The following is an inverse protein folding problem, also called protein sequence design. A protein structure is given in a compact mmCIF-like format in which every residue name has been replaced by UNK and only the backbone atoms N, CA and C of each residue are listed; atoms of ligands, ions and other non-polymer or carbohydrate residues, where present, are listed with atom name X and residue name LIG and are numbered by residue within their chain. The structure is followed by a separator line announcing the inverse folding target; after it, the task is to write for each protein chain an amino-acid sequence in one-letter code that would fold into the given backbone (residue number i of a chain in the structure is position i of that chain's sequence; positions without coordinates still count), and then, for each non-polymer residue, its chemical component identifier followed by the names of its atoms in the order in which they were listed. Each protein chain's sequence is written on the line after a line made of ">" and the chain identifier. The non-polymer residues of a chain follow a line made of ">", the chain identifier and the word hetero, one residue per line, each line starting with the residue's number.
data_IF_250536195824
#
_entry.id   IF_250536195824
#
_cell.length_a   1.000
_cell.length_b   1.000
_cell.length_c   1.000
_cell.angle_alpha   90.00
_cell.angle_beta   90.00
_cell.angle_gamma   90.00
#
_symmetry.space_group_name_H-M   'P 1'
#
loop_
_entity.id
_entity.type
_entity.pdbx_description
1 polymer ?
#
# COMPACT_ATOMS: atom_id res chain seq x y z
N UNK A 1 -20.36 -6.79 -19.95
CA UNK A 1 -19.46 -6.58 -18.52
C UNK A 1 -20.28 -6.84 -17.25
N UNK A 2 -21.51 -6.94 -17.04
CA UNK A 2 -22.08 -6.90 -16.10
C UNK A 2 -22.65 -8.61 -16.70
N UNK A 3 -23.16 -9.08 -17.25
CA UNK A 3 -23.22 -10.91 -17.41
C UNK A 3 -21.83 -11.67 -17.22
N UNK A 4 -20.76 -10.88 -17.05
CA UNK A 4 -19.58 -11.26 -16.66
C UNK A 4 -19.68 -11.71 -14.99
N UNK A 5 -20.17 -10.79 -14.38
CA UNK A 5 -20.65 -10.40 -13.03
C UNK A 5 -21.23 -11.53 -12.79
N UNK A 6 -22.51 -11.24 -13.21
CA UNK A 6 -23.68 -12.33 -12.51
C UNK A 6 -23.62 -13.53 -13.13
N UNK A 7 -22.58 -14.14 -14.40
CA UNK A 7 -21.73 -15.81 -14.05
C UNK A 7 -20.83 -16.24 -12.97
N UNK A 8 -19.88 -15.04 -12.50
CA UNK A 8 -19.30 -15.42 -11.17
C UNK A 8 -19.91 -15.72 -10.22
N UNK A 9 -20.94 -14.64 -10.02
CA UNK A 9 -22.38 -14.89 -8.88
C UNK A 9 -22.91 -16.06 -8.78
N UNK A 10 -23.34 -16.65 -10.19
CA UNK A 10 -24.93 -17.78 -10.46
C UNK A 10 -23.83 -19.40 -10.12
N UNK A 11 -22.43 -19.43 -11.40
CA UNK A 11 -22.17 -20.20 -11.66
C UNK A 11 -20.44 -20.63 -10.46
N UNK A 12 -20.19 -19.59 -9.95
CA UNK A 12 -19.01 -19.59 -8.62
C UNK A 12 -19.41 -19.26 -7.25
N UNK A 13 -20.42 -18.50 -7.18
CA UNK A 13 -20.92 -17.95 -5.62
C UNK A 13 -20.23 -16.97 -5.26
N UNK A 14 -19.80 -16.48 -6.31
CA UNK A 14 -18.88 -15.15 -5.96
C UNK A 14 -19.37 -14.00 -6.61
N UNK A 15 -19.32 -12.56 -5.57
CA UNK A 15 -19.62 -11.21 -6.16
C UNK A 15 -18.54 -10.64 -5.68
N UNK A 16 -18.19 -10.00 -6.59
CA UNK A 16 -17.26 -8.58 -6.68
C UNK A 16 -17.63 -7.52 -5.85
N UNK A 17 -16.77 -7.06 -5.04
CA UNK A 17 -17.26 -6.29 -4.73
C UNK A 17 -16.99 -4.87 -5.48
N UNK A 18 -15.95 -4.55 -6.32
CA UNK A 18 -15.65 -3.61 -7.34
C UNK A 18 -15.59 -3.96 -8.62
N UNK A 19 -15.87 -2.77 -9.50
CA UNK A 19 -15.41 -2.25 -10.89
C UNK A 19 -14.57 -1.28 -11.26
N UNK A 20 -13.67 -0.91 -12.05
CA UNK A 20 -13.15 -0.03 -12.53
C UNK A 20 -12.38 -0.68 -13.83
N UNK A 21 -12.06 0.71 -14.92
CA UNK A 21 -11.37 0.54 -16.20
C UNK A 21 -9.83 0.78 -15.71
N UNK A 22 -9.21 -0.21 -16.01
CA UNK A 22 -7.50 0.17 -15.58
C UNK A 22 -7.00 1.95 -16.83
N UNK A 23 -6.62 2.25 -15.65
CA UNK A 23 -6.29 4.09 -16.53
C UNK A 23 -6.68 4.49 -16.81
N UNK A 24 -8.33 5.17 -17.18
CA UNK A 24 -8.85 5.13 -18.00
C UNK A 24 -9.03 6.61 -18.03
N UNK A 25 -8.33 7.66 -17.19
CA UNK A 25 -7.86 8.76 -17.55
C UNK A 25 -6.56 8.58 -18.31
N UNK A 26 -5.67 7.87 -18.70
CA UNK A 26 -4.55 7.70 -19.48
C UNK A 26 -4.98 7.22 -20.64
N UNK A 27 -6.39 6.52 -20.78
CA UNK A 27 -6.47 5.41 -21.95
C UNK A 27 -5.59 4.12 -22.24
N UNK A 28 -5.26 3.33 -21.34
CA UNK A 28 -4.44 2.25 -21.67
C UNK A 28 -5.43 1.10 -23.18
N UNK A 29 -6.34 0.55 -22.37
CA UNK A 29 -7.25 0.51 -23.51
C UNK A 29 -8.68 0.71 -23.89
N UNK A 30 -9.38 1.49 -22.68
CA UNK A 30 -10.07 2.50 -22.67
C UNK A 30 -10.22 3.82 -21.94
N UNK A 31 -10.86 4.94 -22.45
CA UNK A 31 -10.22 6.41 -22.08
C UNK A 31 -11.63 7.49 -21.68
N UNK A 32 -11.86 7.82 -20.56
CA UNK A 32 -13.01 8.66 -20.29
C UNK A 32 -12.14 10.23 -19.95
N UNK A 33 -12.91 10.91 -20.36
CA UNK A 33 -12.83 12.76 -19.72
C UNK A 33 -13.17 12.60 -18.35
N UNK A 34 -13.29 13.08 -17.49
CA UNK A 34 -13.36 13.18 -16.16
C UNK A 34 -14.75 13.25 -15.97
N UNK A 35 -15.85 13.80 -17.09
CA UNK A 35 -17.11 13.97 -17.16
C UNK A 35 -17.82 12.61 -17.71
N UNK A 36 -17.18 11.90 -18.52
CA UNK A 36 -17.49 10.65 -19.05
C UNK A 36 -17.48 9.91 -17.91
N UNK A 37 -16.14 9.16 -16.81
CA UNK A 37 -16.23 8.54 -15.83
C UNK A 37 -17.29 8.87 -14.86
N UNK A 38 -17.76 10.13 -14.69
CA UNK A 38 -18.86 9.98 -14.04
C UNK A 38 -20.24 9.70 -14.16
N UNK A 39 -20.20 9.93 -15.86
CA UNK A 39 -21.72 9.60 -16.15
C UNK A 39 -21.44 7.75 -16.81
N UNK A 40 -20.58 7.17 -16.69
CA UNK A 40 -20.25 5.97 -16.41
C UNK A 40 -20.74 5.00 -15.23
N UNK A 41 -20.26 5.54 -14.18
CA UNK A 41 -20.36 5.72 -12.92
C UNK A 41 -21.67 5.25 -12.40
N UNK A 42 -22.57 6.51 -12.89
CA UNK A 42 -24.00 7.01 -12.49
C UNK A 42 -24.86 5.49 -13.33
N UNK A 43 -24.24 5.41 -15.00
CA UNK A 43 -24.84 4.74 -15.68
C UNK A 43 -24.74 3.16 -15.30
N UNK A 44 -23.58 2.66 -15.30
CA UNK A 44 -23.23 1.27 -14.80
C UNK A 44 -23.69 1.06 -13.36
N UNK A 45 -23.22 1.50 -12.62
CA UNK A 45 -24.21 1.26 -11.13
C UNK A 45 -25.10 1.18 -11.16
N UNK A 46 -26.11 1.77 -11.78
CA UNK A 46 -27.26 1.74 -11.47
C UNK A 46 -28.20 0.27 -12.51
N UNK A 47 -27.64 0.00 -14.05
CA UNK A 47 -27.50 -1.15 -14.41
C UNK A 47 -27.01 -2.17 -13.23
N UNK A 48 -26.28 -2.23 -12.97
CA UNK A 48 -25.68 -3.51 -11.85
C UNK A 48 -26.21 -3.79 -10.48
N UNK A 49 -27.06 -2.03 -9.99
CA UNK A 49 -28.05 -2.60 -8.96
C UNK A 49 -29.62 -3.07 -9.61
N UNK A 50 -29.90 -2.89 -10.85
CA UNK A 50 -30.96 -3.08 -11.21
C UNK A 50 -31.13 -4.99 -11.41
N UNK A 51 -29.50 -5.49 -11.68
CA UNK A 51 -29.46 -6.69 -11.76
C UNK A 51 -29.18 -7.31 -10.41
N UNK A 52 -29.18 -6.66 -9.39
CA UNK A 52 -29.22 -7.31 -8.40
C UNK A 52 -27.72 -7.71 -7.76
N UNK A 53 -26.79 -7.03 -8.41
CA UNK A 53 -25.32 -7.16 -8.32
C UNK A 53 -25.30 -6.24 -7.49
N UNK A 54 -24.03 -6.69 -5.97
CA UNK A 54 -23.90 -6.01 -5.30
C UNK A 54 -22.59 -4.98 -5.58
N UNK A 55 -22.11 -5.01 -6.58
CA UNK A 55 -20.67 -4.38 -7.09
C UNK A 55 -20.72 -2.82 -7.45
N UNK A 56 -20.25 -2.30 -6.75
CA UNK A 56 -20.12 -0.70 -6.39
C UNK A 56 -18.91 -0.29 -7.71
N UNK A 57 -18.57 1.09 -8.04
CA UNK A 57 -17.41 1.40 -9.04
C UNK A 57 -16.31 2.24 -8.09
N UNK A 58 -15.28 1.70 -8.88
CA UNK A 58 -14.20 2.57 -7.97
C UNK A 58 -14.00 4.16 -8.71
N UNK A 59 -14.23 5.55 -7.85
CA UNK A 59 -14.17 6.42 -8.29
C UNK A 59 -12.29 6.65 -8.61
N UNK A 60 -11.53 6.71 -10.01
CA UNK A 60 -10.69 6.91 -10.35
C UNK A 60 -10.29 6.01 -11.17
N UNK A 61 -9.14 4.90 -10.37
CA UNK A 61 -8.48 3.78 -10.97
C UNK A 61 -7.46 4.47 -11.61
N UNK A 62 -6.87 5.92 -11.52
CA UNK A 62 -5.71 6.57 -12.44
C UNK A 62 -4.90 6.17 -12.40
N UNK A 63 -3.85 5.97 -13.52
CA UNK A 63 -2.65 5.97 -13.85
C UNK A 63 -1.59 6.47 -12.38
N UNK A 64 -1.79 8.28 -12.26
CA UNK A 64 -1.05 8.24 -11.56
C UNK A 64 -1.87 8.83 -10.55
N UNK A 65 -1.10 9.26 -9.14
CA UNK A 65 -1.69 9.89 -7.77
C UNK A 65 -1.56 11.34 -8.15
N UNK A 66 -1.30 11.68 -9.41
CA UNK A 66 -0.95 13.23 -9.66
C UNK A 66 -2.28 13.56 -10.81
N UNK A 67 -3.02 12.80 -10.80
CA UNK A 67 -3.98 13.37 -11.73
C UNK A 67 -5.33 13.67 -11.46
N UNK A 68 -5.58 13.84 -9.60
CA UNK A 68 -6.73 14.11 -9.33
C UNK A 68 -7.64 14.86 -9.68
N UNK A 69 -7.44 15.53 -10.72
CA UNK A 69 -8.58 16.22 -11.41
C UNK A 69 -9.94 15.62 -11.42
N UNK A 70 -9.14 14.39 -12.34
CA UNK A 70 -10.37 13.34 -12.81
C UNK A 70 -11.39 12.44 -12.13
N UNK A 71 -11.17 12.94 -10.72
CA UNK A 71 -12.16 12.42 -9.83
C UNK A 71 -13.19 13.62 -9.68
N UNK A 72 -12.77 14.85 -9.91
CA UNK A 72 -13.46 15.80 -9.21
C UNK A 72 -15.15 16.11 -10.12
N UNK A 73 -15.11 15.77 -11.26
CA UNK A 73 -16.63 15.83 -11.61
C UNK A 73 -17.93 15.03 -11.05
N UNK A 74 -17.54 13.74 -9.90
CA UNK A 74 -17.74 12.96 -9.60
C UNK A 74 -18.52 12.96 -8.38
N UNK A 75 -16.89 13.72 -7.97
CA UNK A 75 -16.61 14.12 -6.70
C UNK A 75 -17.76 15.18 -6.25
N UNK A 76 -18.04 16.01 -6.98
CA UNK A 76 -19.18 17.02 -7.23
C UNK A 76 -20.46 16.56 -7.82
N UNK A 77 -20.84 15.76 -8.06
CA UNK A 77 -22.19 15.28 -8.37
C UNK A 77 -22.87 13.64 -7.18
N UNK A 78 -23.92 14.31 -6.49
CA UNK A 78 -24.02 13.30 -5.31
C UNK A 78 -25.26 12.43 -5.79
N UNK A 79 -26.04 12.68 -7.28
CA UNK A 79 -26.73 11.30 -7.87
C UNK A 79 -25.11 9.80 -7.88
N UNK A 80 -24.45 10.50 -8.51
CA UNK A 80 -23.13 9.47 -8.66
C UNK A 80 -22.82 8.81 -7.42
N UNK A 81 -23.09 9.17 -6.05
CA UNK A 81 -21.86 8.86 -4.94
C UNK A 81 -22.21 7.40 -4.75
N UNK A 82 -23.96 7.12 -4.60
CA UNK A 82 -24.29 5.67 -4.13
C UNK A 82 -24.10 4.61 -4.97
N UNK A 83 -23.36 4.98 -6.03
CA UNK A 83 -22.96 3.82 -6.86
C UNK A 83 -21.37 3.83 -6.93
N UNK A 84 -20.46 4.82 -6.28
CA UNK A 84 -18.80 4.34 -5.54
C UNK A 84 -18.64 3.84 -4.60
N UNK A 85 -17.69 2.33 -4.98
CA UNK A 85 -17.44 1.79 -3.56
C UNK A 85 -16.30 2.08 -2.86
N UNK A 86 -15.42 2.65 -3.62
CA UNK A 86 -14.02 3.10 -2.89
C UNK A 86 -13.76 4.08 -3.52
N UNK A 87 -12.58 4.79 -3.66
CA UNK A 87 -11.65 5.91 -3.99
C UNK A 87 -10.21 5.05 -4.47
N UNK A 88 -9.80 5.35 -5.71
CA UNK A 88 -8.89 3.96 -6.15
C UNK A 88 -7.74 5.27 -7.17
N UNK A 89 -6.68 5.22 -7.08
CA UNK A 89 -5.38 5.58 -8.13
C UNK A 89 -3.91 4.75 -7.53
N UNK A 90 -2.73 4.79 -9.09
CA UNK A 90 -1.97 3.48 -9.03
C UNK A 90 -0.95 4.65 -8.81
N UNK A 91 0.20 3.95 -8.09
CA UNK A 91 1.37 4.62 -7.47
C UNK A 91 2.49 5.03 -8.08
N UNK A 92 2.48 4.21 -9.37
CA UNK A 92 3.36 4.83 -10.27
C UNK A 92 4.30 6.68 -9.96
N UNK A 93 5.35 6.14 -10.12
CA UNK A 93 6.39 7.78 -9.61
C UNK A 93 6.12 8.02 -8.72
N UNK A 94 5.57 7.96 -8.00
CA UNK A 94 4.97 8.39 -6.37
C UNK A 94 4.24 9.78 -6.57
N UNK A 95 4.42 10.05 -5.40
CA UNK A 95 3.27 11.69 -5.43
C UNK A 95 4.27 12.04 -4.25
N UNK A 96 3.14 13.18 -3.84
CA UNK A 96 3.68 14.29 -3.18
C UNK A 96 2.77 14.24 -1.63
N UNK A 97 2.88 14.27 -0.23
CA UNK A 97 2.25 14.75 0.84
C UNK A 97 1.06 15.19 0.54
N UNK A 98 1.26 16.05 -0.37
CA UNK A 98 -0.28 17.21 -0.09
C UNK A 98 -1.19 16.28 -1.61
N UNK A 99 -1.06 15.68 -2.68
CA UNK A 99 -1.41 15.10 -3.76
C UNK A 99 -2.31 13.71 -2.73
N UNK A 100 -1.55 13.27 -1.66
CA UNK A 100 -1.53 11.64 -0.85
C UNK A 100 -3.12 12.46 0.00
N UNK A 101 -2.79 13.53 0.65
CA UNK A 101 -3.81 14.01 1.52
C UNK A 101 -5.14 14.40 0.91
N UNK A 102 -5.45 14.96 -0.26
CA UNK A 102 -6.32 14.82 -0.89
C UNK A 102 -7.39 13.68 -1.69
N UNK A 103 -6.49 12.43 -1.64
CA UNK A 103 -7.06 11.27 -1.74
C UNK A 103 -7.96 11.00 -0.83
N UNK A 104 -6.93 10.89 0.72
CA UNK A 104 -7.78 10.52 2.04
C UNK A 104 -8.73 11.87 2.14
N UNK A 105 -9.07 13.09 1.88
CA UNK A 105 -9.57 14.20 2.04
C UNK A 105 -11.49 13.50 0.93
N UNK A 106 -11.00 13.20 -0.36
CA UNK A 106 -12.02 12.30 -1.49
C UNK A 106 -12.45 11.32 -0.37
N UNK A 107 -11.58 9.96 -0.12
CA UNK A 107 -12.45 9.35 1.04
C UNK A 107 -12.87 9.40 2.04
N UNK A 108 -12.78 10.13 2.64
CA UNK A 108 -13.45 10.92 3.89
C UNK A 108 -14.37 11.49 3.50
N UNK A 109 -14.93 12.26 2.44
CA UNK A 109 -16.07 13.19 1.95
C UNK A 109 -17.18 12.14 1.36
N UNK A 110 -16.39 10.52 0.73
CA UNK A 110 -17.62 10.29 0.51
C UNK A 110 -17.65 9.04 1.53
N UNK A 111 -17.19 9.11 2.27
CA UNK A 111 -17.49 7.81 3.22
C UNK A 111 -17.38 6.22 2.94
N UNK A 112 -16.01 6.58 1.86
CA UNK A 112 -15.83 4.47 1.43
C UNK A 112 -14.61 4.65 1.39
N UNK A 113 -13.61 3.52 1.62
CA UNK A 113 -12.21 3.06 1.33
C UNK A 113 -11.82 3.49 0.65
N UNK A 114 -10.43 3.85 0.76
CA UNK A 114 -9.56 4.25 -0.20
C UNK A 114 -8.31 3.14 -1.06
N UNK A 115 -8.04 2.71 -2.31
CA UNK A 115 -7.68 1.85 -2.40
C UNK A 115 -6.33 2.12 -3.42
N UNK A 116 -5.05 1.57 -3.43
CA UNK A 116 -4.33 1.75 -4.73
C UNK A 116 -3.75 0.51 -5.38
N UNK A 117 -4.69 0.97 -6.61
CA UNK A 117 -5.68 0.01 -7.54
C UNK A 117 -4.03 -0.91 -7.75
N UNK A 118 -2.37 -0.35 -8.12
CA UNK A 118 -1.94 -0.56 -8.35
C UNK A 118 -0.58 -0.03 -8.02
N UNK A 119 -0.15 -1.12 -6.89
CA UNK A 119 1.12 -0.12 -6.34
C UNK A 119 2.61 -0.81 -6.89
N UNK A 120 3.16 0.32 -7.05
CA UNK A 120 4.56 0.56 -7.09
C UNK A 120 5.31 1.56 -7.78
N UNK A 121 6.49 1.66 -8.03
CA UNK A 121 7.19 2.99 -8.23
C UNK A 121 7.49 3.37 -9.81
N UNK A 122 7.47 1.92 -10.47
CA UNK A 122 7.53 2.33 -12.20
C UNK A 122 7.57 1.18 -12.86
N UNK A 123 6.15 1.74 -14.16
CA UNK A 123 5.44 0.21 -14.23
C UNK A 123 6.05 -0.28 -15.59
N UNK A 124 7.01 0.41 -16.12
CA UNK A 124 8.15 0.19 -17.36
C UNK A 124 9.30 -0.56 -16.76
N UNK A 125 9.61 -0.62 -15.59
CA UNK A 125 10.86 -0.77 -14.92
C UNK A 125 10.92 -2.50 -15.58
N UNK A 126 10.08 -3.74 -15.95
CA UNK A 126 10.05 -4.91 -16.18
C UNK A 126 10.78 -4.43 -17.96
N UNK A 127 11.12 -3.77 -18.22
CA UNK A 127 11.74 -3.46 -19.39
C UNK A 127 13.47 -3.53 -19.06
N UNK A 128 13.53 -3.47 -18.07
CA UNK A 128 15.44 -2.95 -17.72
C UNK A 128 15.02 -4.14 -16.03
N UNK A 129 14.83 -5.60 -16.02
CA UNK A 129 14.48 -6.07 -14.71
C UNK A 129 15.46 -6.30 -13.71
N UNK A 130 16.61 -6.21 -14.37
CA UNK A 130 17.65 -6.50 -12.84
C UNK A 130 17.48 -5.11 -12.17
N UNK A 131 16.85 -3.98 -11.95
CA UNK A 131 16.47 -3.14 -10.98
C UNK A 131 15.78 -4.46 -9.83
N UNK A 132 15.13 -4.96 -10.30
CA UNK A 132 13.91 -5.60 -9.25
C UNK A 132 14.96 -6.17 -8.17
N UNK A 133 16.22 -6.57 -8.12
CA UNK A 133 17.35 -7.31 -7.36
C UNK A 133 17.88 -6.30 -6.75
N UNK A 134 17.90 -4.82 -6.89
CA UNK A 134 18.87 -3.56 -6.44
C UNK A 134 18.03 -3.03 -5.57
N UNK A 135 18.65 -2.95 -4.20
CA UNK A 135 18.38 -2.66 -3.04
C UNK A 135 17.88 -0.70 -3.14
N UNK A 136 18.13 0.01 -4.49
CA UNK A 136 17.68 1.26 -4.40
C UNK A 136 15.99 1.18 -4.85
N UNK A 137 15.87 0.28 -5.59
CA UNK A 137 14.18 -0.01 -6.31
C UNK A 137 13.47 -0.25 -4.81
N UNK A 138 13.94 -1.46 -4.20
CA UNK A 138 13.17 -1.74 -3.24
C UNK A 138 13.14 -0.64 -1.68
N UNK A 139 14.31 -0.31 -1.74
CA UNK A 139 14.24 1.65 -0.80
C UNK A 139 12.97 2.45 -1.57
N UNK A 140 12.92 2.45 -2.90
CA UNK A 140 11.75 3.47 -2.80
C UNK A 140 10.48 3.06 -2.89
N UNK A 141 10.55 2.32 -3.13
CA UNK A 141 9.01 1.24 -3.15
C UNK A 141 8.73 1.06 -1.72
N UNK A 142 9.43 0.64 -0.77
CA UNK A 142 8.86 0.77 0.65
C UNK A 142 8.66 1.77 1.70
N UNK A 143 9.90 3.12 0.92
CA UNK A 143 9.65 4.57 1.16
C UNK A 143 8.19 4.97 1.03
N UNK A 144 7.57 4.67 -0.36
CA UNK A 144 5.94 5.01 -1.08
C UNK A 144 5.16 4.33 -0.18
N UNK A 145 5.01 3.06 -0.24
CA UNK A 145 4.41 2.67 0.49
C UNK A 145 4.03 2.66 2.03
N UNK A 146 5.07 3.26 2.30
CA UNK A 146 4.95 3.67 4.39
C UNK A 146 4.06 4.68 4.12
N UNK A 147 4.53 5.56 3.73
CA UNK A 147 4.29 6.79 3.24
C UNK A 147 2.36 6.83 2.64
N UNK A 148 2.48 6.15 1.47
CA UNK A 148 0.83 6.12 1.44
C UNK A 148 -0.22 5.19 2.77
N UNK A 149 0.25 4.43 3.35
CA UNK A 149 -0.27 3.90 4.73
C UNK A 149 0.22 5.13 5.74
N UNK A 150 0.98 6.05 5.97
CA UNK A 150 0.90 7.02 6.95
C UNK A 150 -0.19 8.26 6.85
N UNK A 151 -0.19 8.54 5.53
CA UNK A 151 -0.70 9.67 4.91
C UNK A 151 -2.13 9.85 4.57
N UNK A 152 -2.54 8.94 3.37
CA UNK A 152 -3.74 8.42 2.82
C UNK A 152 -4.03 6.83 3.53
N UNK A 153 -3.69 6.16 4.40
CA UNK A 153 -4.07 4.56 4.90
C UNK A 153 -5.05 4.07 4.17
N UNK A 154 -4.73 3.88 2.82
CA UNK A 154 -5.66 2.77 1.58
C UNK A 154 -5.90 1.65 3.04
N UNK A 155 -7.47 1.10 2.29
CA UNK A 155 -7.28 -0.05 2.91
C UNK A 155 -6.32 -1.57 2.37
N UNK A 156 -6.43 -1.12 1.10
CA UNK A 156 -5.46 -2.41 0.53
C UNK A 156 -4.25 -1.05 -0.38
N UNK A 157 -2.95 -2.21 -0.43
CA UNK A 157 -2.47 -1.33 -1.63
C UNK A 157 -1.98 -3.34 -2.45
N UNK A 158 -2.41 -3.02 -3.91
CA UNK A 158 -2.74 -4.05 -4.78
C UNK A 158 -1.25 -4.08 -5.55
N UNK A 159 -0.75 -4.67 -4.95
CA UNK A 159 1.20 -4.94 -5.78
C UNK A 159 0.75 -5.24 -7.16
N UNK A 160 1.11 -4.51 -8.20
CA UNK A 160 0.71 -4.64 -9.51
C UNK A 160 0.68 -6.00 -10.31
N UNK A 161 2.16 -6.59 -9.93
CA UNK A 161 1.89 -8.12 -10.05
C UNK A 161 2.88 -8.81 -9.13
N UNK A 162 2.07 -9.92 -8.95
CA UNK A 162 3.54 -11.02 -8.28
C UNK A 162 3.87 -12.74 -9.93
N UNK A 163 3.78 -11.96 -10.71
CA UNK A 163 4.44 -12.71 -12.16
C UNK A 163 5.97 -12.37 -12.11
N UNK A 164 6.33 -13.09 -13.19
CA UNK A 164 7.58 -13.45 -13.46
C UNK A 164 8.37 -11.94 -13.99
N UNK A 165 7.06 -11.32 -14.75
CA UNK A 165 7.73 -9.57 -15.51
C UNK A 165 7.32 -8.53 -14.39
N UNK A 166 6.99 -8.42 -12.88
CA UNK A 166 6.98 -7.89 -12.03
C UNK A 166 7.22 -8.59 -10.95
N UNK A 167 8.28 -9.53 -11.09
CA UNK A 167 8.47 -10.24 -9.49
C UNK A 167 9.03 -9.64 -8.61
N UNK A 168 8.65 -10.10 -6.89
CA UNK A 168 9.09 -9.83 -5.72
C UNK A 168 10.60 -11.24 -5.23
N UNK A 169 10.43 -12.16 -6.29
CA UNK A 169 11.48 -13.64 -6.11
C UNK A 169 12.53 -13.30 -7.40
N UNK A 170 13.33 -13.73 -7.14
CA UNK A 170 14.58 -13.77 -8.16
C UNK A 170 15.11 -15.40 -8.18
N UNK A 171 15.88 -15.67 -9.37
CA UNK A 171 16.30 -16.92 -9.51
C UNK A 171 15.23 -17.71 -10.32
N UNK A 172 15.73 -18.73 -11.16
CA UNK A 172 14.89 -20.35 -11.48
C UNK A 172 14.24 -19.66 -12.94
N UNK A 173 15.45 -18.86 -13.39
CA UNK A 173 15.10 -18.35 -14.87
C UNK A 173 14.11 -16.88 -15.15
N UNK A 174 13.62 -16.41 -13.78
CA UNK A 174 12.99 -15.08 -13.48
C UNK A 174 14.04 -14.03 -14.17
N UNK A 175 13.76 -13.22 -15.16
CA UNK A 175 14.85 -12.08 -15.71
C UNK A 175 15.56 -12.45 -16.05
N UNK A 176 16.04 -14.01 -16.58
CA UNK A 176 17.49 -14.54 -17.20
C UNK A 176 18.37 -14.52 -15.82
N UNK A 177 17.64 -14.99 -14.59
CA UNK A 177 18.99 -15.18 -13.28
C UNK A 177 19.02 -16.09 -13.23
N UNK A 178 20.54 -16.89 -12.81
CA UNK A 178 20.92 -17.73 -12.70
C UNK A 178 20.57 -18.32 -10.60
N UNK A 179 20.33 -19.77 -10.37
CA UNK A 179 20.26 -20.17 -9.28
C UNK A 179 18.43 -20.46 -8.86
N UNK A 180 18.22 -20.93 -7.65
CA UNK A 180 17.12 -21.81 -6.94
C UNK A 180 16.52 -20.28 -6.91
N UNK A 181 15.19 -20.18 -7.37
CA UNK A 181 14.31 -19.14 -6.66
C UNK A 181 14.60 -19.14 -5.84
N UNK A 182 14.44 -17.60 -5.19
CA UNK A 182 14.15 -17.09 -3.62
C UNK A 182 13.54 -15.71 -3.75
N UNK A 183 13.36 -15.38 -2.04
CA UNK A 183 12.54 -14.20 -1.87
C UNK A 183 13.88 -13.26 -2.52
N UNK A 184 12.97 -11.77 -2.92
CA UNK A 184 13.99 -11.08 -2.88
C UNK A 184 14.17 -9.52 -1.40
N UNK A 185 14.58 -8.91 -1.35
CA UNK A 185 14.45 -7.47 -0.07
C UNK A 185 13.27 -6.85 -0.78
N UNK A 186 12.60 -6.44 -1.74
CA UNK A 186 11.29 -6.30 -1.84
C UNK A 186 10.17 -7.02 -1.11
N UNK A 187 10.68 -8.24 -1.60
CA UNK A 187 9.76 -9.06 -0.81
C UNK A 187 9.29 -9.18 0.85
N UNK A 188 10.99 -9.12 1.30
CA UNK A 188 10.67 -9.09 2.91
C UNK A 188 10.08 -7.94 2.81
N UNK A 189 10.64 -6.47 2.49
CA UNK A 189 10.20 -5.28 2.64
C UNK A 189 8.14 -5.57 2.98
N UNK A 190 7.48 -5.67 1.61
CA UNK A 190 5.89 -6.08 1.52
C UNK A 190 5.84 -6.89 2.98
N UNK A 191 6.45 -8.43 3.12
CA UNK A 191 6.02 -8.83 4.34
C UNK A 191 6.33 -8.52 5.26
N UNK A 192 7.02 -7.38 5.62
CA UNK A 192 7.04 -6.95 7.57
C UNK A 192 6.39 -5.76 7.27
N UNK A 193 5.83 -4.86 5.96
CA UNK A 193 5.04 -3.79 6.04
C UNK A 193 3.66 -4.36 6.40
N UNK A 194 3.02 -5.98 5.85
CA UNK A 194 2.45 -6.27 6.26
C UNK A 194 2.07 -7.08 7.72
N UNK A 195 2.96 -6.30 8.26
CA UNK A 195 2.86 -6.83 9.94
C UNK A 195 2.37 -5.75 10.40
N UNK A 196 2.21 -4.61 9.83
CA UNK A 196 1.08 -3.38 10.45
C UNK A 196 -0.22 -4.34 11.14
N UNK A 197 -1.21 -4.09 12.10
CA UNK A 197 -2.08 -4.76 12.42
C UNK A 197 -3.16 -4.30 11.66
N UNK A 198 -4.55 -5.03 11.52
CA UNK A 198 -5.38 -4.80 11.17
C UNK A 198 -6.38 -3.55 11.57
N UNK A 199 -6.90 -3.18 10.57
CA UNK A 199 -7.79 -1.74 11.22
C UNK A 199 -6.88 -0.24 12.56
N UNK A 200 -5.17 -0.97 12.32
CA UNK A 200 -4.44 0.45 12.93
C UNK A 200 -4.53 1.67 12.01
N UNK A 201 -4.52 2.80 12.75
CA UNK A 201 -4.49 4.04 12.23
C UNK A 201 -3.15 4.74 12.62
N UNK A 202 -2.81 5.40 11.75
CA UNK A 202 -1.22 6.26 11.78
C UNK A 202 -1.13 7.25 12.99
N UNK A 203 0.00 6.98 13.47
CA UNK A 203 0.37 7.73 14.65
C UNK A 203 1.04 8.84 14.26
N UNK A 204 0.99 10.18 14.91
CA UNK A 204 1.73 11.10 14.74
C UNK A 204 3.17 10.61 14.88
N UNK A 205 4.25 10.80 14.29
CA UNK A 205 5.71 10.81 14.31
C UNK A 205 6.51 11.62 13.97
N UNK A 206 7.77 11.78 14.61
CA UNK A 206 8.44 13.05 14.21
C UNK A 206 9.83 12.32 13.95
N UNK A 207 10.73 12.75 12.74
CA UNK A 207 12.60 12.43 12.77
C UNK A 207 13.32 13.39 12.76
N UNK A 208 14.25 13.11 13.44
CA UNK A 208 15.43 14.22 13.30
C UNK A 208 16.29 14.32 12.31
N UNK A 209 16.31 13.04 11.30
CA UNK A 209 16.93 12.95 10.01
C UNK A 209 16.43 12.60 8.47
N UNK A 210 16.66 13.58 8.13
CA UNK A 210 15.47 13.46 6.61
C UNK A 210 16.09 12.40 5.70
N UNK A 211 17.17 11.12 6.15
CA UNK A 211 17.43 10.25 5.44
C UNK A 211 16.99 9.12 6.17
N UNK A 212 16.07 9.19 6.92
CA UNK A 212 15.05 8.46 7.87
C UNK A 212 13.31 8.28 7.70
N UNK A 213 13.19 7.49 7.13
CA UNK A 213 11.44 7.74 6.95
C UNK A 213 10.86 6.74 8.08
N UNK A 214 9.84 7.22 8.55
CA UNK A 214 9.42 6.72 9.53
C UNK A 214 7.52 6.48 9.82
N UNK A 215 6.83 5.81 10.16
CA UNK A 215 5.10 5.67 9.90
C UNK A 215 4.96 5.11 11.47
N UNK A 216 4.49 5.44 12.27
CA UNK A 216 3.45 4.28 13.23
C UNK A 216 2.12 4.25 12.86
N UNK A 217 1.50 2.79 13.92
CA UNK A 217 0.18 2.27 13.36
C UNK A 217 0.11 2.01 15.05
N UNK A 218 -1.28 2.62 15.68
CA UNK A 218 -1.55 1.81 16.77
C UNK A 218 -3.17 1.39 15.96
N UNK A 219 -3.71 -0.04 16.53
CA UNK A 219 -5.22 -0.09 16.63
C UNK A 219 -5.27 0.06 18.31
N UNK A 220 -5.81 1.00 18.73
CA UNK A 220 -6.61 0.95 20.10
C UNK A 220 -7.36 0.14 20.88
N UNK A 221 -8.51 -0.37 20.01
CA UNK A 221 -9.33 -1.51 20.65
C UNK A 221 -8.40 -2.84 20.52
N UNK A 222 -7.38 -3.26 19.68
CA UNK A 222 -6.82 -4.55 20.34
C UNK A 222 -5.38 -4.00 21.05
N UNK A 223 -4.43 -2.66 21.27
CA UNK A 223 -3.60 -2.66 21.95
C UNK A 223 -2.56 -3.32 21.39
N UNK A 224 -2.52 -2.96 19.95
CA UNK A 224 -1.69 -3.54 18.61
C UNK A 224 -0.86 -2.46 18.40
N UNK A 225 0.05 -2.41 18.36
CA UNK A 225 1.06 -1.64 17.42
C UNK A 225 2.49 -1.85 16.29
N UNK A 226 2.42 -0.69 15.42
CA UNK A 226 3.90 -1.51 14.68
C UNK A 226 4.92 0.08 14.57
N UNK A 227 5.62 -0.32 14.20
CA UNK A 227 6.62 1.04 13.67
C UNK A 227 7.34 0.78 12.94
N UNK A 228 7.23 1.08 11.34
CA UNK A 228 8.16 1.13 10.14
C UNK A 228 9.47 2.19 10.06
N UNK A 229 10.64 1.13 10.09
CA UNK A 229 11.16 2.67 9.82
C UNK A 229 12.47 2.00 8.70
N UNK A 230 12.80 3.31 7.35
CA UNK A 230 13.37 2.76 6.36
C UNK A 230 14.41 4.03 6.45
N UNK A 231 15.72 2.95 6.84
CA UNK A 231 16.98 4.01 6.44
C UNK A 231 17.48 3.74 5.35
N UNK A 232 17.33 5.33 4.71
CA UNK A 232 17.77 5.44 3.15
C UNK A 232 19.44 5.78 3.43
N UNK A 233 20.26 5.60 4.41
CA UNK A 233 21.93 6.09 4.38
C UNK A 233 22.68 4.80 5.22
N UNK A 234 23.72 5.71 5.48
CA UNK A 234 24.48 5.02 6.02
C UNK A 234 23.64 4.33 7.40
N UNK A 235 24.62 3.16 8.29
CA UNK A 235 24.41 2.60 9.57
C UNK A 235 24.66 4.03 10.90
N UNK A 236 23.53 4.11 11.06
CA UNK A 236 23.43 4.84 12.36
C UNK A 236 22.52 4.24 13.72
N UNK A 237 22.63 4.89 14.74
CA UNK A 237 21.80 4.42 16.07
C UNK A 237 20.83 5.12 15.99
N UNK A 238 19.58 4.52 16.86
CA UNK A 238 18.60 5.60 16.83
C UNK A 238 17.84 5.22 18.26
N UNK A 239 17.70 6.48 18.73
CA UNK A 239 17.04 6.45 19.98
C UNK A 239 15.22 6.88 19.81
N UNK A 240 14.27 5.87 20.15
CA UNK A 240 12.95 5.82 19.51
C UNK A 240 12.51 6.00 21.16
N UNK A 241 11.55 6.78 21.17
CA UNK A 241 10.64 7.06 22.22
C UNK A 241 9.21 6.80 21.88
N UNK A 242 8.47 7.13 23.14
CA UNK A 242 6.58 6.71 22.88
C UNK A 242 6.24 5.82 22.36
N UNK A 243 6.86 4.80 22.71
CA UNK A 243 6.35 3.22 22.84
C UNK A 243 5.39 2.94 23.63
N UNK A 244 4.28 2.23 23.68
CA UNK A 244 3.52 1.79 24.77
C UNK A 244 4.11 1.65 26.30
N UNK A 245 3.37 2.72 27.31
CA UNK A 245 4.26 2.80 28.65
C UNK A 245 4.17 1.08 29.20
N UNK A 246 5.01 0.82 30.04
CA UNK A 246 4.66 -0.61 30.25
C UNK A 246 5.05 -2.23 29.47
N UNK A 247 4.99 -2.22 28.01
CA UNK A 247 5.63 -2.41 26.94
C UNK A 247 6.87 -2.69 27.64
N UNK A 248 7.30 -4.17 27.96
CA UNK A 248 9.30 -4.33 28.41
C UNK A 248 10.02 -4.98 27.53
N UNK A 249 9.38 -5.16 25.90
CA UNK A 249 10.14 -5.99 25.12
C UNK A 249 9.91 -5.75 23.74
N UNK A 250 10.32 -5.60 22.78
CA UNK A 250 9.92 -5.68 21.58
C UNK A 250 10.59 -6.59 20.37
N UNK A 251 9.86 -6.55 19.49
CA UNK A 251 10.88 -7.65 18.29
C UNK A 251 10.87 -6.74 17.20
N UNK A 252 12.51 -6.74 17.24
CA UNK A 252 12.71 -5.41 15.37
C UNK A 252 13.02 -6.23 14.59
N UNK A 253 12.36 -7.22 13.73
CA UNK A 253 12.72 -7.15 12.08
C UNK A 253 13.12 -6.32 11.16
N UNK A 254 14.62 -6.92 10.58
CA UNK A 254 15.49 -6.15 10.05
C UNK A 254 15.80 -7.02 8.46
N UNK A 255 15.42 -6.28 7.81
CA UNK A 255 15.26 -6.21 6.07
C UNK A 255 16.66 -5.40 5.47
N UNK A 256 17.26 -5.96 4.64
CA UNK A 256 18.14 -5.37 3.87
C UNK A 256 18.85 -6.42 2.65
N UNK A 257 20.02 -5.60 1.81
CA UNK A 257 20.38 -6.66 1.03
C UNK A 257 20.82 -8.41 1.25
N UNK A 258 21.31 -8.59 3.17
CA UNK A 258 22.23 -8.82 3.67
C UNK A 258 21.17 -9.92 4.70
N UNK A 259 19.99 -9.09 5.15
CA UNK A 259 18.91 -9.47 6.04
C UNK A 259 17.57 -9.83 5.57
N UNK A 260 17.21 -10.37 5.69
CA UNK A 260 15.80 -11.52 5.46
C UNK A 260 14.52 -11.15 6.76
N UNK A 261 14.36 -10.07 6.96
CA UNK A 261 13.33 -10.00 8.33
C UNK A 261 14.06 -11.16 9.32
N UNK A 262 15.03 -10.48 9.34
CA UNK A 262 15.88 -11.13 10.99
C UNK A 262 15.22 -10.51 12.19
N UNK A 263 14.97 -11.16 12.76
CA UNK A 263 14.51 -10.92 14.37
C UNK A 263 15.71 -10.70 15.54
N UNK A 264 15.17 -9.30 16.05
CA UNK A 264 15.83 -9.33 16.89
C UNK A 264 15.09 -9.03 18.21
N UNK A 265 15.39 -9.37 19.54
CA UNK A 265 14.12 -9.16 20.68
C UNK A 265 14.99 -7.74 21.16
N UNK A 266 14.36 -7.07 21.52
CA UNK A 266 15.01 -5.65 22.47
C UNK A 266 13.84 -5.39 23.97
N UNK A 267 15.04 -5.21 24.75
CA UNK A 267 14.50 -4.47 25.99
C UNK A 267 13.96 -2.52 25.58
N UNK A 268 12.81 -2.55 26.32
CA UNK A 268 12.39 -1.31 26.63
C UNK A 268 12.27 -0.71 27.55
N UNK A 269 13.30 0.50 27.94
CA UNK A 269 12.85 1.46 29.05
C UNK A 269 12.17 2.58 28.94
N UNK A 270 11.29 2.51 30.23
CA UNK A 270 10.29 3.53 30.30
C UNK A 270 9.74 4.11 28.75
N UNK A 271 9.04 3.38 27.84
CA UNK A 271 8.60 3.62 26.50
C UNK A 271 9.65 3.91 25.52
N UNK A 272 10.81 3.66 25.85
CA UNK A 272 11.92 4.25 24.99
C UNK A 272 13.01 2.90 24.42
N UNK A 273 13.81 2.83 23.82
CA UNK A 273 14.61 1.83 23.39
C UNK A 273 15.31 2.66 22.57
N UNK A 274 16.86 2.02 22.07
CA UNK A 274 18.28 2.42 21.20
C UNK A 274 18.16 1.08 20.79
N UNK A 275 18.61 1.39 19.12
CA UNK A 275 18.05 0.36 18.05
C UNK A 275 19.44 0.59 16.89
N UNK A 276 20.05 -0.16 17.11
CA UNK A 276 20.73 -0.19 15.48
C UNK A 276 20.31 0.13 14.20
N UNK A 277 20.33 0.94 13.04
CA UNK A 277 19.75 1.36 11.97
C UNK A 277 20.67 0.63 10.45
N UNK A 278 20.70 -0.60 10.28
CA UNK A 278 21.80 -0.98 9.38
C UNK A 278 21.42 0.17 8.01
N UNK A 279 22.36 0.32 7.34
CA UNK A 279 22.90 1.07 6.44
C UNK A 279 21.56 0.66 5.36
N UNK A 280 20.94 1.12 4.67
CA UNK A 280 20.33 1.04 3.58
C UNK A 280 19.19 -0.33 3.88
N UNK A 281 18.27 -0.19 4.77
CA UNK A 281 17.23 -1.25 5.63
C UNK A 281 15.90 -0.84 5.89
N UNK A 282 15.09 -1.53 5.65
CA UNK A 282 13.58 -1.62 6.43
C UNK A 282 13.54 -2.78 7.81
N UNK A 283 13.05 -1.35 8.70
CA UNK A 283 13.29 -2.26 10.63
C UNK A 283 11.71 -1.84 10.29
N UNK A 284 10.83 -2.91 11.42
CA UNK A 284 9.75 -2.93 11.94
C UNK A 284 9.82 -3.56 13.37
N UNK A 285 9.14 -2.78 14.04
CA UNK A 285 9.22 -3.06 15.53
C UNK A 285 7.90 -3.12 15.86
N UNK A 286 7.60 -4.16 16.67
CA UNK A 286 6.59 -4.52 17.32
C UNK A 286 6.52 -4.81 18.34
N UNK A 287 5.39 -5.20 19.17
CA UNK A 287 5.18 -5.38 21.00
C UNK A 287 5.90 -7.47 20.61
N UNK A 288 6.75 -7.36 21.64
CA UNK A 288 6.45 -9.05 22.05
C UNK A 288 5.46 -9.52 22.04
N UNK A 289 4.88 -10.45 21.18
CA UNK A 289 3.71 -11.31 21.71
C UNK A 289 4.18 -11.72 22.95
N UNK A 290 3.35 -11.64 24.07
CA UNK A 290 3.53 -12.67 25.46
C UNK A 290 2.78 -13.79 25.15
N UNK A 291 3.57 -15.18 24.82
CA UNK A 291 3.83 -15.92 24.54
C UNK A 291 2.31 -16.84 25.33
N UNK A 292 1.14 -17.04 24.74
CA UNK A 292 0.19 -18.01 25.61
C UNK A 292 1.35 -18.84 26.48
N UNK A 293 1.21 -18.41 27.86
CA UNK A 293 1.59 -19.56 28.27
C UNK A 293 0.23 -20.32 29.39
#
# INVERSE_FOLDING_TARGET
>A
MADYLEFLKKDYGVEADYFSFNESDLGIDVVFSPEEHRDFIKAFGQYLAERGLKTRLLLGDNSDATTFDFILPTLNDPAAHKYVGAISFHSWRGCDDVTLKKWAEASRKLNVPLIVGEGSTDAAAHQYPGIFNETTFALYEINLYTRLCAICQPLSILQWQLTSDYSILWGDGIYHSDGPLRPTQRYFNLKQLSMTPENAFAVPVSCSKEDINVAAFANIATSECAVHIVNNGASCEAQISGLPVGQKEVVAYVTNSHRHAEAQMLSIEDGSLTISLPAESFITIIPARRGCR
#
